data_IF_664515907394
#
_entry.id   IF_664515907394
#
_cell.length_a   1.000
_cell.length_b   1.000
_cell.length_c   1.000
_cell.angle_alpha   90.00
_cell.angle_beta   90.00
_cell.angle_gamma   90.00
#
_symmetry.space_group_name_H-M   'P 1'
#
loop_
_entity.id
_entity.type
_entity.pdbx_description
1 polymer ?
#
# COMPACT_ATOMS: atom_id res chain seq x y z
N UNK A 1 17.13 46.49 -18.50
CA UNK A 1 16.10 45.92 -18.81
C UNK A 1 15.52 44.76 -17.99
N UNK A 2 15.62 44.90 -16.67
CA UNK A 2 15.31 43.73 -16.07
C UNK A 2 13.91 42.88 -16.11
N UNK A 3 13.61 42.32 -17.19
CA UNK A 3 12.62 41.29 -17.51
C UNK A 3 11.81 41.41 -15.99
N UNK A 4 10.90 41.97 -15.94
CA UNK A 4 9.64 42.05 -15.03
C UNK A 4 8.64 40.69 -14.87
N UNK A 5 9.03 39.24 -15.08
CA UNK A 5 7.99 38.35 -15.37
C UNK A 5 7.54 38.01 -13.84
N UNK A 6 6.80 38.92 -13.21
CA UNK A 6 5.79 38.82 -12.13
C UNK A 6 5.27 37.42 -12.51
N UNK A 7 4.93 36.08 -12.64
CA UNK A 7 4.29 35.32 -12.53
C UNK A 7 2.45 35.46 -11.70
N UNK A 8 1.40 35.59 -13.16
CA UNK A 8 0.06 35.64 -12.90
C UNK A 8 -0.05 35.12 -12.15
N UNK A 9 -0.70 35.36 -11.06
CA UNK A 9 -1.42 34.56 -10.05
C UNK A 9 -3.10 34.29 -10.23
N UNK A 10 -3.42 34.90 -11.39
CA UNK A 10 -4.86 34.13 -11.71
C UNK A 10 -4.19 32.40 -12.46
N UNK A 11 -3.07 32.61 -13.71
CA UNK A 11 -2.49 31.44 -14.35
C UNK A 11 -1.97 30.65 -13.13
N UNK A 12 -1.82 30.40 -12.13
CA UNK A 12 -1.02 29.96 -10.94
C UNK A 12 -2.11 29.41 -9.96
N UNK A 13 -3.24 30.09 -9.81
CA UNK A 13 -4.16 29.20 -8.92
C UNK A 13 -5.32 28.11 -10.08
N UNK A 14 -5.24 29.03 -11.31
CA UNK A 14 -5.93 27.72 -12.70
C UNK A 14 -4.46 26.28 -12.48
N UNK A 15 -3.44 26.52 -12.55
CA UNK A 15 -2.49 25.27 -12.35
C UNK A 15 -2.58 24.58 -10.99
N UNK A 16 -2.52 25.18 -9.68
CA UNK A 16 -3.21 24.64 -8.58
C UNK A 16 -4.30 23.47 -8.95
N UNK A 17 -5.34 24.14 -9.49
CA UNK A 17 -6.87 23.20 -9.60
C UNK A 17 -6.66 22.20 -10.54
N UNK A 18 -6.16 22.60 -11.52
CA UNK A 18 -5.94 21.15 -12.64
C UNK A 18 -4.45 19.90 -11.80
N UNK A 19 -3.50 20.33 -11.34
CA UNK A 19 -2.81 19.35 -10.79
C UNK A 19 -3.34 18.78 -9.17
N UNK A 20 -4.14 19.37 -8.83
CA UNK A 20 -4.38 18.66 -7.65
C UNK A 20 -5.93 17.99 -8.31
N UNK A 21 -7.04 18.43 -9.19
CA UNK A 21 -7.93 17.79 -10.12
C UNK A 21 -7.33 16.23 -10.60
N UNK A 22 -6.07 16.55 -11.17
CA UNK A 22 -5.44 15.38 -12.08
C UNK A 22 -4.87 14.24 -11.56
N UNK A 23 -4.63 14.72 -10.12
CA UNK A 23 -3.51 13.82 -9.32
C UNK A 23 -4.81 12.90 -8.27
N UNK A 24 -5.86 13.66 -7.85
CA UNK A 24 -6.90 13.04 -7.04
C UNK A 24 -7.93 12.21 -7.67
N UNK A 25 -8.00 12.23 -9.15
CA UNK A 25 -8.61 11.37 -10.33
C UNK A 25 -7.40 10.30 -10.37
N UNK A 26 -6.55 10.89 -10.71
CA UNK A 26 -5.00 9.42 -10.90
C UNK A 26 -5.13 8.42 -9.70
N UNK A 27 -5.14 9.05 -8.22
CA UNK A 27 -5.23 8.19 -7.14
C UNK A 27 -7.06 7.44 -6.73
N UNK A 28 -7.49 8.24 -7.85
CA UNK A 28 -9.12 7.84 -7.19
C UNK A 28 -9.11 6.38 -8.47
N UNK A 29 -8.30 6.86 -9.53
CA UNK A 29 -8.41 5.03 -10.15
C UNK A 29 -7.61 4.03 -9.37
N UNK A 30 -6.56 4.65 -8.86
CA UNK A 30 -5.93 3.44 -8.00
C UNK A 30 -6.42 3.38 -6.82
N UNK A 31 -7.70 3.50 -6.37
CA UNK A 31 -8.39 2.74 -5.25
C UNK A 31 -9.47 1.65 -5.66
N UNK A 32 -9.72 2.23 -7.32
CA UNK A 32 -10.30 1.20 -8.10
C UNK A 32 -9.26 -0.64 -7.79
N UNK A 33 -7.97 -0.49 -8.14
CA UNK A 33 -7.36 -1.43 -7.98
C UNK A 33 -7.07 -1.99 -6.73
N UNK A 34 -6.70 -1.23 -5.97
CA UNK A 34 -6.05 -1.63 -4.17
C UNK A 34 -7.55 -1.61 -3.49
N UNK A 35 -8.18 -2.32 -3.59
CA UNK A 35 -9.59 -1.90 -2.71
C UNK A 35 -9.22 -2.38 -1.44
N UNK A 36 -8.12 -2.82 -0.95
CA UNK A 36 -7.91 -3.13 0.56
C UNK A 36 -7.17 -2.30 1.17
N UNK A 37 -6.56 -1.11 1.11
CA UNK A 37 -6.15 0.43 1.88
C UNK A 37 -7.11 1.43 2.07
N UNK A 38 -7.25 1.51 3.46
CA UNK A 38 -8.59 2.09 4.12
C UNK A 38 -8.10 3.48 4.03
N UNK A 39 -7.01 4.39 3.73
CA UNK A 39 -6.78 5.79 3.90
C UNK A 39 -6.86 6.25 1.85
N UNK A 40 -6.73 5.80 1.09
CA UNK A 40 -6.23 6.24 -0.29
C UNK A 40 -7.32 6.95 -1.03
N UNK A 41 -8.18 6.62 -0.50
CA UNK A 41 -10.10 6.92 -1.12
C UNK A 41 -10.15 8.42 -0.72
N UNK A 42 -9.82 8.62 0.78
CA UNK A 42 -9.79 10.04 1.57
C UNK A 42 -8.68 10.82 0.77
N UNK A 43 -7.84 10.76 0.43
CA UNK A 43 -6.19 11.18 0.10
C UNK A 43 -7.16 11.57 -1.51
N UNK A 44 -7.99 10.73 -2.18
CA UNK A 44 -7.72 10.79 -3.47
C UNK A 44 -8.95 12.21 -2.98
N UNK A 45 -10.54 11.87 -2.65
CA UNK A 45 -11.42 12.95 -2.38
C UNK A 45 -10.82 13.98 -1.62
N UNK A 46 -9.94 14.59 -1.13
CA UNK A 46 -9.04 15.32 -0.63
C UNK A 46 -8.37 16.41 -1.58
N UNK A 47 -7.43 15.54 -2.43
CA UNK A 47 -7.33 16.53 -3.42
C UNK A 47 -8.25 17.06 -4.54
N UNK A 48 -9.30 16.29 -4.81
CA UNK A 48 -10.65 16.50 -5.57
C UNK A 48 -11.31 17.96 -5.31
N UNK A 49 -11.32 17.89 -3.78
CA UNK A 49 -12.12 18.76 -3.11
C UNK A 49 -11.11 20.25 -2.87
N UNK A 50 -9.82 20.26 -2.58
CA UNK A 50 -9.39 21.03 -2.86
C UNK A 50 -8.71 21.62 -4.35
N UNK A 51 -9.09 20.74 -5.42
CA UNK A 51 -9.09 21.02 -6.69
C UNK A 51 -10.35 22.02 -6.77
N UNK A 52 -11.46 21.34 -6.72
CA UNK A 52 -12.48 22.33 -6.89
C UNK A 52 -12.75 24.07 -6.21
N UNK A 53 -11.92 24.16 -4.93
CA UNK A 53 -12.00 25.35 -4.00
C UNK A 53 -10.77 26.11 -4.75
N UNK A 54 -9.85 25.13 -5.18
CA UNK A 54 -9.06 26.21 -5.94
C UNK A 54 -9.21 26.47 -7.87
N UNK A 55 -10.19 25.92 -8.32
CA UNK A 55 -10.80 26.41 -9.68
C UNK A 55 -12.00 27.58 -8.85
N UNK A 56 -12.75 27.65 -8.29
CA UNK A 56 -13.29 28.20 -7.48
C UNK A 56 -12.52 29.77 -7.08
N UNK A 57 -11.43 29.54 -6.72
CA UNK A 57 -10.95 30.71 -6.65
C UNK A 57 -10.43 31.53 -7.57
N UNK A 58 -10.03 30.80 -8.77
CA UNK A 58 -9.99 31.27 -9.85
C UNK A 58 -10.71 32.30 -10.91
N UNK A 59 -12.22 32.12 -10.26
CA UNK A 59 -13.96 32.79 -10.50
C UNK A 59 -14.20 33.84 -9.85
N UNK A 60 -13.02 34.09 -8.69
CA UNK A 60 -13.10 35.33 -8.06
C UNK A 60 -12.69 37.06 -9.06
N UNK A 61 -14.26 37.88 -8.48
CA UNK A 61 -14.85 38.91 -9.58
C UNK A 61 -15.25 38.98 -10.28
N UNK A 62 -15.79 37.27 -10.77
CA UNK A 62 -17.13 37.20 -12.07
C UNK A 62 -18.18 36.36 -11.45
N UNK A 63 -17.87 35.49 -10.18
CA UNK A 63 -18.65 34.76 -9.33
C UNK A 63 -18.86 35.18 -7.67
N UNK A 64 -20.30 34.79 -7.26
CA UNK A 64 -20.52 35.53 -6.22
C UNK A 64 -19.42 35.42 -4.89
N UNK A 65 -18.94 36.79 -4.35
CA UNK A 65 -17.90 36.47 -3.31
C UNK A 65 -17.95 35.56 -2.56
N UNK A 66 -18.75 34.80 -2.26
CA UNK A 66 -19.68 33.91 -0.98
C UNK A 66 -18.92 32.52 -1.57
N UNK A 67 -18.99 31.96 -2.92
CA UNK A 67 -19.10 30.88 -3.66
C UNK A 67 -17.00 31.01 -3.99
N UNK A 68 -16.70 32.18 -4.45
CA UNK A 68 -15.35 32.27 -4.49
C UNK A 68 -14.52 32.48 -3.80
N UNK A 69 -14.93 33.48 -2.14
CA UNK A 69 -13.70 33.21 -1.07
C UNK A 69 -14.16 32.24 -0.27
N UNK A 70 -15.64 32.25 0.32
CA UNK A 70 -15.80 31.41 1.48
C UNK A 70 -15.44 30.32 1.49
N UNK A 71 -16.58 29.48 0.45
CA UNK A 71 -16.49 28.26 -0.09
C UNK A 71 -15.55 27.63 -0.50
N UNK A 72 -14.99 28.36 -1.30
CA UNK A 72 -13.50 28.20 -2.45
C UNK A 72 -12.68 27.87 -1.14
N UNK A 73 -12.09 28.89 0.26
CA UNK A 73 -11.20 28.48 1.00
C UNK A 73 -11.26 27.19 2.11
N UNK A 74 -12.95 27.56 2.03
CA UNK A 74 -13.28 26.29 3.11
C UNK A 74 -13.17 24.89 2.25
N UNK A 75 -13.35 24.62 0.76
CA UNK A 75 -12.98 23.28 0.52
C UNK A 75 -11.70 23.07 0.16
N UNK A 76 -10.52 24.06 0.12
CA UNK A 76 -9.33 24.02 0.31
C UNK A 76 -9.01 23.24 1.71
N UNK A 77 -9.51 24.18 2.52
CA UNK A 77 -9.06 23.64 4.10
C UNK A 77 -9.91 21.87 4.24
N UNK A 78 -11.13 22.04 3.77
CA UNK A 78 -11.61 20.27 3.64
C UNK A 78 -10.93 19.37 3.23
N UNK A 79 -10.19 20.01 2.20
CA UNK A 79 -9.22 18.87 1.44
C UNK A 79 -7.85 18.56 2.22
N UNK A 80 -7.54 19.86 2.88
CA UNK A 80 -6.01 19.66 3.99
C UNK A 80 -6.94 18.74 5.09
N UNK A 81 -8.14 18.58 5.84
CA UNK A 81 -8.67 18.03 6.88
C UNK A 81 -8.84 16.21 6.43
N UNK A 82 -9.00 16.04 4.74
CA UNK A 82 -8.99 14.61 4.33
C UNK A 82 -7.53 14.18 4.14
N UNK A 83 -6.24 14.73 4.53
CA UNK A 83 -5.07 14.36 4.56
C UNK A 83 -4.91 13.90 5.75
N UNK A 84 -5.09 14.45 6.73
CA UNK A 84 -4.94 14.00 8.31
C UNK A 84 -5.82 12.29 8.51
N UNK A 85 -7.41 12.83 8.24
CA UNK A 85 -8.23 11.40 8.65
C UNK A 85 -7.97 10.23 7.41
N UNK A 86 -7.06 10.88 6.26
CA UNK A 86 -6.42 9.69 5.59
C UNK A 86 -5.17 8.98 6.26
N UNK A 87 -4.11 10.04 6.61
CA UNK A 87 -3.07 9.38 7.59
C UNK A 87 -3.67 8.64 8.83
N UNK A 88 -4.88 8.93 9.44
CA UNK A 88 -5.49 8.08 10.74
C UNK A 88 -5.55 7.23 10.42
N UNK A 89 -6.53 6.83 8.94
CA UNK A 89 -6.78 5.71 8.48
C UNK A 89 -5.79 4.42 8.14
N UNK A 90 -5.04 5.34 7.64
CA UNK A 90 -3.91 4.46 7.37
C UNK A 90 -2.80 4.05 8.36
N UNK A 91 -2.55 4.60 9.28
CA UNK A 91 -1.92 4.89 10.62
C UNK A 91 -2.29 3.63 11.69
N UNK A 92 -3.84 3.38 11.36
CA UNK A 92 -4.44 3.14 12.70
C UNK A 92 -4.34 4.25 13.32
N UNK A 93 -4.98 5.52 13.72
CA UNK A 93 -5.35 6.28 14.97
C UNK A 93 -6.65 6.14 14.84
N UNK A 94 -7.37 6.26 15.96
CA UNK A 94 -8.96 6.56 16.43
C UNK A 94 -9.43 7.76 15.95
N UNK A 95 -10.89 7.69 15.51
CA UNK A 95 -11.61 8.77 14.63
C UNK A 95 -11.02 10.13 14.73
N UNK A 96 -10.34 11.03 13.75
CA UNK A 96 -9.77 12.60 13.82
C UNK A 96 -11.41 13.38 13.20
N UNK A 97 -12.00 12.51 12.65
CA UNK A 97 -13.74 13.34 11.83
C UNK A 97 -14.13 14.47 12.64
N UNK A 98 -14.62 14.16 14.25
CA UNK A 98 -15.45 14.92 15.39
C UNK A 98 -14.33 16.28 15.45
N UNK A 99 -12.67 16.34 15.32
CA UNK A 99 -11.79 16.95 15.79
C UNK A 99 -11.71 17.99 14.43
N UNK A 100 -11.73 17.66 13.30
CA UNK A 100 -11.71 18.44 11.89
C UNK A 100 -12.88 18.96 11.24
N UNK A 101 -14.11 18.56 12.22
CA UNK A 101 -15.34 19.26 12.18
C UNK A 101 -15.30 20.59 12.78
N UNK A 102 -14.39 20.48 14.14
CA UNK A 102 -14.28 21.62 14.87
C UNK A 102 -13.34 22.37 14.30
N UNK A 103 -12.84 22.04 12.85
CA UNK A 103 -11.83 22.99 12.31
C UNK A 103 -12.57 24.25 10.89
N UNK A 104 -12.68 23.40 10.60
CA UNK A 104 -13.71 23.67 9.05
C UNK A 104 -14.41 24.79 9.78
N UNK A 105 -15.86 24.40 10.67
CA UNK A 105 -16.95 25.31 10.88
C UNK A 105 -16.61 26.34 11.32
N UNK A 106 -15.46 26.67 12.67
CA UNK A 106 -15.02 28.13 12.55
C UNK A 106 -14.48 29.15 11.52
N UNK A 107 -13.54 28.53 10.59
CA UNK A 107 -13.18 28.58 9.25
C UNK A 107 -13.88 29.09 8.61
N UNK A 108 -15.09 28.64 7.89
CA UNK A 108 -16.44 29.07 7.33
C UNK A 108 -17.05 30.14 7.77
N UNK A 109 -16.95 30.32 9.47
CA UNK A 109 -17.78 31.32 10.18
C UNK A 109 -16.94 32.80 10.10
N UNK A 110 -15.38 32.16 10.16
CA UNK A 110 -14.28 33.33 10.14
C UNK A 110 -14.33 34.42 8.77
N UNK A 111 -14.20 33.38 8.01
CA UNK A 111 -14.22 33.78 6.30
C UNK A 111 -15.75 34.75 5.71
N UNK A 112 -16.33 33.99 6.87
CA UNK A 112 -18.02 34.96 5.83
C UNK A 112 -18.05 36.08 6.95
N UNK A 113 -17.33 36.23 8.05
CA UNK A 113 -17.36 37.44 8.65
C UNK A 113 -16.10 38.38 8.13
N UNK A 114 -15.35 38.06 7.47
CA UNK A 114 -14.09 38.63 6.84
C UNK A 114 -14.36 39.23 5.78
N UNK A 115 -15.99 38.47 5.25
CA UNK A 115 -15.67 38.80 3.62
C UNK A 115 -17.02 40.10 3.68
N UNK A 116 -18.13 39.78 4.36
CA UNK A 116 -19.25 40.39 4.32
C UNK A 116 -19.90 41.63 5.64
N UNK A 117 -18.60 41.24 7.13
CA UNK A 117 -19.03 41.93 7.95
C UNK A 117 -18.02 43.41 7.99
N UNK A 118 -16.70 42.45 8.07
CA UNK A 118 -15.32 43.81 8.07
C UNK A 118 -15.04 43.14 7.16
N UNK A 119 -14.92 43.52 5.93
CA UNK A 119 -13.65 43.12 4.81
C UNK A 119 -12.44 43.08 4.97
N UNK A 120 -11.66 42.37 5.21
CA UNK A 120 -10.14 42.38 5.55
C UNK A 120 -9.47 41.05 4.68
N UNK A 121 -8.85 41.64 3.45
CA UNK A 121 -8.32 40.75 2.53
C UNK A 121 -7.00 40.23 3.66
N UNK A 122 -6.43 41.00 4.46
CA UNK A 122 -5.22 40.59 5.25
C UNK A 122 -5.60 39.35 6.56
N UNK A 123 -6.74 39.34 6.98
CA UNK A 123 -7.21 38.14 8.05
C UNK A 123 -8.04 37.51 6.92
N UNK A 124 -8.28 37.22 6.49
CA UNK A 124 -8.69 35.87 5.50
C UNK A 124 -7.45 35.10 5.26
N UNK A 125 -6.29 36.05 4.96
CA UNK A 125 -5.25 35.36 4.59
C UNK A 125 -4.75 34.69 5.56
N UNK A 126 -4.53 35.38 7.08
CA UNK A 126 -4.16 35.08 8.35
C UNK A 126 -4.81 33.80 8.80
N UNK A 127 -6.35 33.80 8.72
CA UNK A 127 -7.35 32.24 9.13
C UNK A 127 -6.73 31.49 7.92
N UNK A 128 -6.80 31.13 6.84
CA UNK A 128 -6.72 29.99 5.67
C UNK A 128 -5.02 29.75 6.16
N UNK A 129 -4.41 30.27 6.20
CA UNK A 129 -2.19 30.00 6.33
C UNK A 129 -2.68 29.77 8.19
N UNK A 130 -2.97 29.99 9.01
CA UNK A 130 -2.75 29.28 10.59
C UNK A 130 -3.54 28.08 10.19
N UNK A 131 -4.58 27.68 10.08
CA UNK A 131 -5.28 26.52 9.37
C UNK A 131 -4.80 25.45 8.71
N UNK A 132 -4.04 26.00 7.67
CA UNK A 132 -3.74 24.77 6.80
C UNK A 132 -1.85 24.52 6.57
N UNK A 133 -1.73 25.29 7.89
CA UNK A 133 -0.36 25.36 8.73
C UNK A 133 -0.13 24.66 9.64
N UNK A 134 -1.05 24.46 10.49
CA UNK A 134 -1.69 23.54 11.29
C UNK A 134 -2.30 22.15 11.20
N UNK A 135 -2.94 22.18 10.16
CA UNK A 135 -3.14 20.80 9.80
C UNK A 135 -2.07 20.17 8.64
N UNK A 136 -1.01 20.82 8.24
CA UNK A 136 0.48 20.63 8.08
C UNK A 136 1.01 20.05 9.20
N UNK A 137 1.51 20.70 10.06
CA UNK A 137 2.29 20.12 10.93
C UNK A 137 1.40 19.07 11.85
N UNK A 138 -0.06 18.81 11.85
CA UNK A 138 -0.82 17.68 12.34
C UNK A 138 -0.29 16.82 11.43
N UNK A 139 -0.13 16.52 10.24
CA UNK A 139 -0.21 15.57 9.50
C UNK A 139 1.27 15.05 9.78
N UNK A 140 2.48 16.29 9.77
CA UNK A 140 4.07 15.32 10.05
C UNK A 140 3.80 14.88 11.20
N UNK A 141 3.21 15.57 12.86
CA UNK A 141 3.57 14.74 13.50
C UNK A 141 2.85 13.90 13.81
N UNK A 142 1.62 12.90 13.18
CA UNK A 142 1.33 11.62 12.88
C UNK A 142 2.21 10.72 12.02
N UNK A 143 2.64 11.23 11.43
CA UNK A 143 3.43 10.65 10.65
C UNK A 143 4.64 10.13 11.49
N UNK A 144 5.59 11.21 12.11
CA UNK A 144 6.76 10.99 12.47
C UNK A 144 6.15 9.84 14.29
N UNK A 145 5.02 9.75 14.44
CA UNK A 145 4.47 9.33 15.56
C UNK A 145 4.34 8.14 15.78
N UNK A 146 4.16 7.26 14.67
CA UNK A 146 3.74 6.04 13.84
C UNK A 146 4.40 5.48 12.74
N UNK A 147 5.59 5.58 12.59
CA UNK A 147 6.24 5.08 11.91
C UNK A 147 6.45 3.36 11.69
N UNK A 148 5.96 3.34 10.41
CA UNK A 148 5.67 1.85 9.85
C UNK A 148 7.12 1.61 9.40
N UNK A 149 7.71 0.14 9.89
CA UNK A 149 9.43 -0.26 9.55
C UNK A 149 9.45 -0.10 8.15
N UNK A 150 8.18 -1.11 7.53
CA UNK A 150 8.07 -1.53 5.87
C UNK A 150 8.43 -0.06 5.10
N UNK A 151 7.49 1.16 5.68
CA UNK A 151 7.60 2.35 4.91
C UNK A 151 8.34 3.49 5.22
N UNK A 152 9.22 3.56 6.17
CA UNK A 152 9.93 4.21 6.80
C UNK A 152 10.14 5.67 5.94
N UNK A 153 11.10 5.26 5.25
CA UNK A 153 11.66 6.04 3.57
C UNK A 153 10.67 7.24 3.45
N UNK A 154 9.42 6.62 2.41
CA UNK A 154 8.59 7.49 1.77
C UNK A 154 7.53 7.75 2.73
N UNK A 155 7.43 7.66 3.87
CA UNK A 155 6.87 7.89 4.87
C UNK A 155 7.19 9.27 5.97
N UNK A 156 8.80 9.30 6.16
CA UNK A 156 9.46 10.08 6.60
C UNK A 156 9.60 11.37 5.40
N UNK A 157 9.68 11.19 4.27
CA UNK A 157 9.65 12.20 3.00
C UNK A 157 8.51 12.92 3.07
N UNK A 158 7.73 12.12 3.31
CA UNK A 158 5.92 13.11 3.16
C UNK A 158 6.34 13.56 4.68
N UNK A 159 6.72 13.52 5.20
CA UNK A 159 6.50 14.14 6.76
C UNK A 159 6.74 15.57 6.58
N UNK A 160 8.02 15.46 6.11
CA UNK A 160 8.76 16.75 5.49
C UNK A 160 7.92 17.48 4.51
N UNK A 161 7.79 16.94 3.78
CA UNK A 161 6.79 17.74 2.79
C UNK A 161 5.95 18.77 3.95
N UNK A 162 4.93 18.20 4.63
CA UNK A 162 3.97 18.46 5.04
C UNK A 162 4.49 19.64 6.36
N UNK A 163 5.71 19.24 6.72
CA UNK A 163 6.21 20.47 7.84
C UNK A 163 6.99 21.75 7.55
N UNK A 164 7.36 21.20 5.60
CA UNK A 164 7.94 22.55 4.88
C UNK A 164 6.58 23.28 4.46
N UNK A 165 5.54 22.43 4.07
CA UNK A 165 4.37 23.33 3.97
C UNK A 165 3.65 23.97 5.27
N UNK A 166 3.78 23.84 6.15
CA UNK A 166 3.24 24.13 7.52
C UNK A 166 4.10 25.24 7.75
N UNK A 167 4.82 25.28 8.07
CA UNK A 167 6.36 26.44 7.89
C UNK A 167 6.01 27.71 6.88
N UNK A 168 5.98 27.50 5.93
CA UNK A 168 5.89 28.36 4.82
C UNK A 168 3.99 29.25 4.97
N UNK A 169 3.15 27.79 5.19
CA UNK A 169 1.92 28.67 5.74
C UNK A 169 1.98 29.83 6.83
N UNK A 170 2.68 28.85 8.12
CA UNK A 170 2.84 29.92 9.19
C UNK A 170 3.89 31.44 8.64
N UNK A 171 5.26 31.58 7.98
CA UNK A 171 5.51 32.63 7.45
C UNK A 171 4.88 33.70 6.88
N UNK A 172 3.82 32.58 5.76
CA UNK A 172 2.88 33.49 4.81
C UNK A 172 1.94 34.54 5.99
N UNK A 173 1.52 33.56 7.14
CA UNK A 173 0.81 34.39 8.01
C UNK A 173 1.28 35.47 9.06
N UNK A 174 2.54 35.30 9.23
CA UNK A 174 3.14 36.33 9.83
C UNK A 174 3.32 37.50 8.77
N UNK A 175 3.95 36.77 7.51
CA UNK A 175 4.39 37.89 6.14
C UNK A 175 3.55 39.06 5.55
N UNK A 176 2.03 38.50 6.29
CA UNK A 176 0.86 39.73 5.07
C UNK A 176 0.89 41.11 6.43
N UNK A 177 1.12 40.81 7.63
CA UNK A 177 1.21 41.74 8.75
C UNK A 177 1.76 42.76 7.87
N UNK A 178 3.33 42.44 7.61
CA UNK A 178 4.25 43.63 7.37
C UNK A 178 4.44 44.30 5.65
N UNK A 179 2.93 43.31 4.79
CA UNK A 179 2.75 43.59 3.80
C UNK A 179 2.07 44.82 3.28
N UNK A 180 2.28 45.59 1.76
CA UNK A 180 0.87 46.74 1.79
C UNK A 180 0.06 45.47 0.60
N UNK A 181 -0.64 44.60 1.06
CA UNK A 181 -1.52 44.13 -0.16
C UNK A 181 -2.02 44.81 -0.97
N UNK A 182 -2.12 44.64 -2.49
CA UNK A 182 -2.53 45.19 -3.18
C UNK A 182 -4.64 45.58 -3.07
N UNK A 183 -4.83 46.17 -4.22
CA UNK A 183 -5.84 47.00 -3.77
C UNK A 183 -7.00 45.53 -3.83
N UNK A 184 -6.70 44.62 -4.90
CA UNK A 184 -7.19 43.07 -5.07
C UNK A 184 -6.11 41.77 -5.27
N UNK A 185 -7.01 40.83 -4.06
CA UNK A 185 -6.05 39.70 -4.45
C UNK A 185 -5.18 39.12 -5.49
N UNK A 186 -5.19 39.16 -6.95
CA UNK A 186 -4.35 38.86 -7.69
C UNK A 186 -3.47 39.71 -8.35
N UNK A 187 -3.10 40.79 -7.22
CA UNK A 187 -2.25 42.23 -7.59
C UNK A 187 -0.64 41.18 -7.15
N UNK A 188 0.46 41.02 -7.99
CA UNK A 188 1.61 40.70 -7.94
C UNK A 188 1.79 40.58 -6.34
N UNK A 189 2.14 39.68 -5.70
CA UNK A 189 2.47 39.69 -4.15
C UNK A 189 3.55 38.33 -4.00
N UNK A 190 4.93 38.30 -3.96
CA UNK A 190 5.61 37.42 -4.00
C UNK A 190 5.35 36.27 -2.81
N UNK A 191 4.86 36.72 -2.10
CA UNK A 191 4.51 35.82 -0.60
C UNK A 191 3.33 35.03 -1.25
N UNK A 192 2.23 35.55 -1.84
CA UNK A 192 1.49 35.00 -2.44
C UNK A 192 1.65 33.62 -3.71
N UNK A 193 2.45 34.26 -4.91
CA UNK A 193 3.05 33.10 -5.64
C UNK A 193 3.61 32.36 -4.79
N UNK A 194 5.34 32.26 -4.21
CA UNK A 194 5.45 31.41 -3.20
C UNK A 194 4.37 30.70 -2.60
N UNK A 195 3.34 30.94 -2.12
CA UNK A 195 2.28 30.12 -1.39
C UNK A 195 2.05 28.85 -2.37
N UNK A 196 1.51 30.06 -3.92
CA UNK A 196 0.79 28.52 -4.73
C UNK A 196 1.83 27.79 -5.50
N UNK A 197 2.90 28.17 -5.96
CA UNK A 197 4.36 27.49 -6.15
C UNK A 197 4.15 26.16 -5.11
N UNK A 198 4.35 26.32 -3.82
CA UNK A 198 4.74 25.81 -2.67
C UNK A 198 3.70 24.70 -2.90
N UNK A 199 2.25 24.99 -3.50
CA UNK A 199 1.04 23.98 -3.58
C UNK A 199 0.94 23.27 -4.88
N UNK A 200 2.10 23.91 -6.29
CA UNK A 200 1.95 23.02 -7.07
C UNK A 200 3.22 22.06 -6.88
N UNK A 201 3.91 22.47 -6.09
CA UNK A 201 5.33 21.39 -6.15
C UNK A 201 4.90 20.53 -4.89
N UNK A 202 3.83 20.61 -3.91
CA UNK A 202 3.17 19.84 -2.78
C UNK A 202 2.62 18.61 -3.45
N UNK A 203 1.66 19.34 -4.07
CA UNK A 203 0.70 18.32 -4.60
C UNK A 203 1.11 17.07 -5.36
N UNK A 204 1.94 16.84 -6.43
CA UNK A 204 2.62 16.09 -6.45
C UNK A 204 3.50 15.27 -5.81
N UNK A 205 4.09 15.79 -5.06
CA UNK A 205 5.39 15.05 -4.38
C UNK A 205 4.36 14.03 -2.89
N UNK A 206 3.46 14.95 -2.77
CA UNK A 206 2.11 14.07 -1.30
C UNK A 206 1.59 13.02 -2.23
N UNK A 207 1.37 12.96 -3.49
CA UNK A 207 0.58 11.88 -3.93
C UNK A 207 1.35 11.13 -4.13
N UNK A 208 2.51 11.10 -4.67
CA UNK A 208 3.56 10.16 -4.90
C UNK A 208 4.28 9.35 -3.44
N UNK A 209 4.57 10.31 -2.64
CA UNK A 209 4.70 10.17 -1.39
C UNK A 209 3.83 9.17 -0.88
N UNK A 210 2.42 9.28 -0.60
CA UNK A 210 1.73 8.39 0.00
C UNK A 210 0.95 7.41 -0.99
N UNK A 211 0.96 7.22 -2.51
CA UNK A 211 1.51 5.98 -2.94
C UNK A 211 2.23 5.03 -2.66
N UNK A 212 3.49 5.83 -2.75
CA UNK A 212 4.90 4.73 -2.53
C UNK A 212 4.68 4.18 -1.24
N UNK A 213 3.83 5.09 -0.04
CA UNK A 213 3.49 3.98 1.45
C UNK A 213 2.76 3.23 0.66
N UNK A 214 1.65 3.22 0.54
CA UNK A 214 0.67 2.07 0.02
C UNK A 214 1.09 0.73 -0.63
N UNK A 215 1.48 1.19 -1.31
CA UNK A 215 2.79 0.33 -2.24
C UNK A 215 3.96 -0.65 -1.39
N UNK A 216 4.72 0.72 -0.49
CA UNK A 216 5.01 -0.40 0.17
C UNK A 216 4.33 -1.36 1.57
N UNK A 217 3.25 -0.69 1.98
CA UNK A 217 2.69 -1.32 3.01
C UNK A 217 2.21 -2.64 2.20
N UNK A 218 1.63 -3.07 1.24
CA UNK A 218 0.99 -3.94 0.38
C UNK A 218 2.27 -4.98 -0.36
N UNK A 219 3.48 -4.73 -0.42
CA UNK A 219 4.28 -5.64 -1.24
C UNK A 219 4.83 -5.76 -0.02
N UNK A 220 5.17 -5.27 1.39
CA UNK A 220 5.40 -6.11 2.77
C UNK A 220 4.65 -7.17 3.08
N UNK A 221 2.58 -6.87 2.76
CA UNK A 221 2.17 -8.20 3.09
C UNK A 221 1.95 -9.10 2.08
N UNK A 222 2.36 -8.84 0.92
CA UNK A 222 2.45 -9.97 0.24
C UNK A 222 3.88 -10.93 0.01
N UNK A 223 4.83 -9.81 0.80
CA UNK A 223 6.03 -11.00 1.28
C UNK A 223 6.02 -11.88 2.28
N UNK A 224 4.65 -11.28 3.46
CA UNK A 224 4.62 -12.25 4.32
C UNK A 224 3.65 -13.61 3.23
N UNK A 225 2.72 -13.14 3.26
CA UNK A 225 2.14 -13.75 2.52
C UNK A 225 2.96 -15.29 1.42
N UNK A 226 4.09 -14.52 0.85
CA UNK A 226 4.37 -15.75 -0.04
C UNK A 226 5.84 -16.98 0.70
N UNK A 227 6.22 -15.69 1.64
CA UNK A 227 7.02 -16.61 2.86
C UNK A 227 5.81 -17.87 3.74
N UNK A 228 4.50 -17.63 3.91
CA UNK A 228 3.83 -18.53 4.42
C UNK A 228 3.34 -19.55 2.94
N UNK A 229 3.90 -19.45 1.56
CA UNK A 229 3.00 -20.22 1.07
C UNK A 229 4.46 -21.17 0.81
N UNK A 230 5.72 -20.24 0.58
CA UNK A 230 6.71 -21.62 0.61
C UNK A 230 6.83 -22.15 1.91
N UNK A 231 6.56 -22.15 3.15
CA UNK A 231 6.80 -22.63 4.01
C UNK A 231 5.84 -24.11 4.02
N UNK A 232 4.52 -23.88 3.85
CA UNK A 232 3.60 -24.98 3.00
C UNK A 232 3.87 -26.12 2.38
N UNK A 233 4.69 -25.82 1.02
CA UNK A 233 4.98 -26.29 -0.03
C UNK A 233 6.03 -27.39 -0.02
N UNK A 234 7.20 -26.59 1.11
CA UNK A 234 7.91 -27.61 1.75
C UNK A 234 7.48 -28.49 2.85
N UNK A 235 6.66 -28.54 3.23
CA UNK A 235 5.82 -29.12 4.15
C UNK A 235 5.46 -30.24 3.65
N UNK A 236 4.43 -30.23 2.14
CA UNK A 236 4.37 -31.07 1.63
C UNK A 236 4.69 -31.56 0.67
N UNK A 237 6.08 -31.04 0.19
CA UNK A 237 7.24 -31.80 -0.50
C UNK A 237 7.76 -32.59 0.65
N UNK A 238 7.87 -32.32 1.58
CA UNK A 238 8.38 -33.59 2.83
C UNK A 238 7.93 -34.62 3.09
N UNK A 239 6.22 -34.08 3.19
CA UNK A 239 5.44 -35.55 3.60
C UNK A 239 5.12 -36.03 2.36
N UNK A 240 5.36 -35.79 1.09
CA UNK A 240 5.31 -36.31 0.09
C UNK A 240 6.79 -37.64 -0.07
N UNK A 241 8.01 -37.02 -0.04
CA UNK A 241 8.91 -37.88 0.03
C UNK A 241 9.19 -38.98 1.39
N UNK A 242 8.74 -38.36 2.58
CA UNK A 242 8.17 -39.09 3.87
C UNK A 242 7.38 -40.37 3.20
N UNK A 243 6.24 -40.21 2.82
CA UNK A 243 5.36 -41.07 1.84
C UNK A 243 5.89 -42.15 0.94
N UNK A 244 6.58 -41.49 -0.30
CA UNK A 244 7.53 -42.51 -1.00
C UNK A 244 8.18 -43.52 -0.50
N UNK A 245 9.09 -42.93 0.65
CA UNK A 245 9.93 -43.43 1.51
C UNK A 245 9.31 -44.79 2.09
N UNK A 246 7.98 -44.40 2.93
CA UNK A 246 7.49 -45.65 3.85
C UNK A 246 6.94 -46.52 2.64
N UNK A 247 6.01 -45.92 1.55
CA UNK A 247 5.76 -46.94 0.68
C UNK A 247 6.60 -48.09 -0.19
N UNK A 248 8.49 -47.16 -0.23
CA UNK A 248 9.53 -48.12 -0.71
C UNK A 248 10.13 -49.31 0.29
N UNK A 249 9.87 -48.93 1.89
CA UNK A 249 10.16 -50.13 2.67
C UNK A 249 9.32 -50.96 2.57
N UNK A 250 7.72 -50.64 2.75
CA UNK A 250 6.73 -51.26 2.67
C UNK A 250 6.96 -52.89 1.30
N UNK A 251 7.21 -51.99 0.25
CA UNK A 251 7.69 -52.47 -0.80
C UNK A 251 8.75 -53.92 -0.80
N UNK A 252 9.66 -53.28 -0.21
CA UNK A 252 11.12 -54.25 0.49
C UNK A 252 10.32 -55.12 1.39
N UNK A 253 9.63 -54.89 2.38
CA UNK A 253 9.36 -56.10 3.73
C UNK A 253 8.65 -57.01 2.78
N UNK A 254 7.61 -56.42 1.91
CA UNK A 254 6.67 -57.58 0.93
C UNK A 254 7.23 -58.19 -0.15
N UNK A 255 8.58 -58.07 -0.09
CA UNK A 255 9.29 -59.26 -1.04
C UNK A 255 10.20 -59.71 -0.62
N UNK A 256 10.03 -60.28 1.12
CA UNK A 256 10.78 -61.18 1.47
C UNK A 256 9.81 -62.32 1.19
N UNK A 257 10.40 -63.35 0.77
CA UNK A 257 10.00 -64.64 0.73
C UNK A 257 10.48 -65.50 2.16
N UNK A 258 9.35 -65.80 3.12
CA UNK A 258 9.84 -66.79 4.11
C UNK A 258 10.25 -67.45 3.87
N UNK A 259 11.86 -68.29 3.54
CA UNK A 259 12.29 -69.56 3.11
C UNK A 259 12.27 -70.60 4.67
N UNK A 260 11.91 -71.52 4.20
CA UNK A 260 12.44 -72.66 5.86
C UNK A 260 13.95 -72.86 5.25
N UNK A 261 14.78 -72.92 6.40
CA UNK A 261 16.51 -72.99 6.51
C UNK A 261 17.16 -74.23 6.15
N UNK A 262 16.40 -75.22 6.25
CA UNK A 262 16.70 -76.60 6.40
C UNK A 262 15.98 -76.88 4.70
N UNK A 263 14.49 -77.07 4.79
CA UNK A 263 14.01 -77.70 3.07
C UNK A 263 13.87 -76.80 1.71
N UNK A 264 13.89 -75.34 2.41
CA UNK A 264 13.59 -74.97 1.71
C UNK A 264 12.30 -74.56 0.91
N UNK A 265 11.50 -75.03 1.48
CA UNK A 265 10.10 -74.70 1.14
C UNK A 265 9.30 -73.23 1.86
N UNK A 266 8.92 -72.49 1.03
CA UNK A 266 8.19 -71.09 0.99
C UNK A 266 7.37 -71.04 2.31
N UNK A 267 6.49 -70.36 2.82
CA UNK A 267 5.71 -70.54 3.85
C UNK A 267 4.54 -68.93 2.88
N UNK A 268 3.38 -69.04 2.43
CA UNK A 268 2.37 -68.48 2.78
C UNK A 268 1.52 -67.60 3.27
N UNK A 269 1.50 -66.77 2.77
CA UNK A 269 0.17 -65.62 3.44
C UNK A 269 -0.57 -66.85 4.32
N UNK A 270 -1.29 -67.80 4.41
CA UNK A 270 -2.11 -68.51 4.77
C UNK A 270 -1.41 -69.31 6.44
N UNK A 271 0.44 -69.29 5.92
CA UNK A 271 1.12 -69.66 7.17
C UNK A 271 1.59 -70.92 6.63
N UNK A 272 0.94 -71.82 5.51
CA UNK A 272 1.23 -73.21 4.96
C UNK A 272 2.77 -73.09 4.23
N UNK A 273 3.58 -74.36 4.41
CA UNK A 273 5.04 -74.41 3.63
C UNK A 273 4.43 -74.97 2.60
N UNK A 274 4.78 -74.71 1.26
CA UNK A 274 4.78 -74.83 -0.10
C UNK A 274 5.94 -75.24 -0.52
N UNK A 275 6.56 -76.08 -1.81
CA UNK A 275 7.82 -75.93 -1.97
C UNK A 275 8.00 -74.66 -3.22
N UNK A 276 9.42 -74.52 -3.45
CA UNK A 276 9.61 -72.98 -3.95
C UNK A 276 8.91 -73.10 -5.22
N UNK A 277 8.86 -74.13 -6.19
CA UNK A 277 8.21 -74.24 -7.55
C UNK A 277 6.73 -73.76 -7.47
N UNK A 278 6.36 -74.39 -6.58
CA UNK A 278 4.59 -74.06 -6.62
C UNK A 278 4.54 -73.28 -5.88
N UNK A 279 5.03 -72.22 -5.15
CA UNK A 279 4.96 -71.32 -5.00
C UNK A 279 4.90 -70.28 -5.54
N UNK A 280 6.18 -69.85 -6.27
CA UNK A 280 6.61 -69.18 -7.56
C UNK A 280 5.61 -69.08 -8.53
N UNK A 281 5.62 -70.43 -9.18
CA UNK A 281 4.75 -70.40 -10.63
C UNK A 281 2.89 -69.98 -10.41
N UNK A 282 2.38 -70.19 -8.80
CA UNK A 282 1.17 -69.62 -8.38
C UNK A 282 1.36 -67.74 -8.31
N UNK A 283 2.42 -67.15 -7.81
CA UNK A 283 2.91 -66.08 -7.71
C UNK A 283 3.28 -65.22 -9.38
N UNK A 284 3.52 -65.80 -10.09
CA UNK A 284 4.33 -65.09 -11.10
C UNK A 284 3.92 -65.84 -12.37
N UNK A 285 4.10 -65.49 -13.61
CA UNK A 285 4.11 -66.12 -14.94
C UNK A 285 5.40 -66.77 -15.06
N UNK A 286 6.16 -67.11 -14.15
CA UNK A 286 7.51 -67.59 -14.28
C UNK A 286 7.11 -69.41 -14.52
N UNK A 287 7.52 -70.05 -15.44
CA UNK A 287 7.24 -71.88 -15.93
C UNK A 287 9.14 -72.30 -16.07
N UNK A 288 9.06 -73.52 -14.90
CA UNK A 288 10.00 -74.21 -14.70
C UNK A 288 10.30 -75.40 -14.81
N UNK A 289 11.79 -75.10 -15.61
CA UNK A 289 12.38 -76.65 -16.83
C UNK A 289 13.25 -76.88 -15.68
N UNK A 290 13.10 -78.52 -15.87
CA UNK A 290 13.43 -79.44 -14.86
C UNK A 290 15.46 -79.68 -16.19
N UNK A 291 16.33 -79.10 -15.32
CA UNK A 291 17.83 -79.57 -15.76
C UNK A 291 18.69 -79.56 -14.70
N UNK A 292 19.78 -80.72 -14.49
CA UNK A 292 20.74 -80.61 -13.97
C UNK A 292 22.22 -79.87 -14.23
N UNK A 293 22.62 -79.27 -13.23
CA UNK A 293 23.59 -78.40 -13.38
C UNK A 293 24.71 -79.34 -13.46
N UNK A 294 25.75 -78.28 -14.25
CA UNK A 294 27.32 -79.34 -13.80
C UNK A 294 28.06 -80.01 -12.91
N UNK A 295 27.91 -78.82 -12.10
CA UNK A 295 28.32 -80.08 -10.58
C UNK A 295 27.40 -81.20 -9.95
N UNK A 296 26.25 -80.81 -10.30
CA UNK A 296 25.25 -82.14 -10.05
C UNK A 296 25.56 -83.32 -10.86
N UNK A 297 25.78 -83.02 -12.03
CA UNK A 297 26.08 -84.04 -12.89
C UNK A 297 27.18 -84.93 -12.26
N UNK A 298 28.43 -84.06 -11.79
CA UNK A 298 29.91 -84.37 -11.92
C UNK A 298 29.75 -85.23 -10.48
N UNK A 299 28.44 -84.91 -9.53
CA UNK A 299 28.47 -85.45 -8.06
C UNK A 299 27.88 -86.82 -8.58
N UNK A 300 26.65 -87.10 -8.81
CA UNK A 300 25.35 -88.04 -9.06
C UNK A 300 25.10 -88.80 -9.96
N UNK A 301 26.19 -88.54 -11.36
CA UNK A 301 26.51 -89.03 -12.78
C UNK A 301 27.43 -88.85 -12.96
N UNK A 302 28.81 -89.44 -12.32
CA UNK A 302 30.08 -89.11 -12.49
C UNK A 302 30.72 -90.14 -14.14
N UNK A 303 29.86 -90.84 -14.73
CA UNK A 303 30.20 -91.65 -15.78
C UNK A 303 29.38 -91.08 -16.90
N UNK A 304 28.74 -89.57 -17.03
CA UNK A 304 28.41 -88.47 -17.77
C UNK A 304 29.20 -87.66 -17.98
#
# INVERSE_FOLDING_TARGET
>A
MFLNYSLDIRSLTVVCALTALCLGAGLGVAVGTIRKHSGLGIWSAGYLVAGVGYALLWTRGTWPDFASIVLANSLVVLGGSCFVVGIDRFLGYSDSKPVLALIVLPTIGLLAYYTFIQPSIVSRIIVVSIVLGGLGFTCTAKLLLRIKPGARVPQVAVAVLFALHGAIMMVRAFAVLGTRTGPDLFSPNLFTTLTLLDFILLSPSTGLGLLAMVFKDVNAALESEIAERKSSDEKLRQTASDLEHALKEIKTLQGIIPICGYCKKIRDDSGVWKQLEVYISMHSDAEFSHGVCPDCVRRFHPEV
#
